data_IF_624649504350
#
_entry.id   IF_624649504350
#
_cell.length_a   1.000
_cell.length_b   1.000
_cell.length_c   1.000
_cell.angle_alpha   90.00
_cell.angle_beta   90.00
_cell.angle_gamma   90.00
#
_symmetry.space_group_name_H-M   'P 1'
#
loop_
_entity.id
_entity.type
_entity.pdbx_description
1 polymer ?
#
# COMPACT_ATOMS: atom_id res chain seq x y z
N UNK A 1 11.79 -5.89 29.18
CA UNK A 1 11.11 -4.32 29.73
C UNK A 1 11.02 -3.32 28.61
N UNK A 2 12.49 -3.66 28.42
CA UNK A 2 12.75 -1.88 27.54
C UNK A 2 12.31 -1.78 26.74
N UNK A 3 11.89 -3.15 25.42
CA UNK A 3 11.38 -3.18 24.26
C UNK A 3 10.27 -3.08 24.00
N UNK A 4 9.16 -3.56 25.05
CA UNK A 4 7.99 -3.46 24.63
C UNK A 4 7.95 -1.91 24.78
N UNK A 5 8.18 -1.12 25.79
CA UNK A 5 8.06 0.52 26.00
C UNK A 5 8.64 1.16 24.88
N UNK A 6 9.76 0.74 23.86
CA UNK A 6 10.13 1.91 22.98
C UNK A 6 9.01 1.71 21.57
N UNK A 7 8.73 0.48 21.90
CA UNK A 7 7.44 0.16 19.93
C UNK A 7 5.88 0.21 20.82
N UNK A 8 5.58 0.54 21.90
CA UNK A 8 4.11 1.40 22.95
C UNK A 8 4.52 2.74 22.28
N UNK A 9 5.53 3.34 22.37
CA UNK A 9 5.94 4.82 22.50
C UNK A 9 6.05 5.37 21.03
N UNK A 10 6.55 4.72 20.11
CA UNK A 10 6.61 4.48 18.58
C UNK A 10 5.52 4.54 17.93
N UNK A 11 4.53 3.15 18.47
CA UNK A 11 3.29 3.11 17.89
C UNK A 11 1.89 4.43 18.30
N UNK A 12 2.49 5.01 19.40
CA UNK A 12 1.70 6.43 20.03
C UNK A 12 2.27 7.20 19.42
N UNK A 13 3.38 7.57 19.20
CA UNK A 13 3.89 8.60 17.89
C UNK A 13 2.96 8.77 16.92
N UNK A 14 2.62 7.51 16.14
CA UNK A 14 1.92 7.90 14.88
C UNK A 14 0.39 8.59 14.92
N UNK A 15 0.05 8.58 16.74
CA UNK A 15 -1.15 9.07 16.87
C UNK A 15 -1.61 11.23 16.11
N UNK A 16 -2.08 11.45 15.05
CA UNK A 16 -2.66 12.87 14.87
C UNK A 16 -1.95 13.16 13.84
N UNK A 17 -0.98 12.44 13.22
CA UNK A 17 -0.64 12.87 11.93
C UNK A 17 -1.13 13.45 10.74
N UNK A 18 -2.14 12.34 10.66
CA UNK A 18 -2.54 13.47 9.82
C UNK A 18 -4.30 12.87 10.43
N UNK A 19 -5.32 14.06 9.27
CA UNK A 19 -6.76 13.76 9.36
C UNK A 19 -6.95 12.73 8.68
N UNK A 20 -8.24 12.23 9.67
CA UNK A 20 -9.01 11.23 9.12
C UNK A 20 -9.51 11.12 7.39
N UNK A 21 -9.41 12.58 7.12
CA UNK A 21 -9.53 12.87 5.30
C UNK A 21 -8.53 12.57 5.02
N UNK A 22 -7.43 13.20 5.64
CA UNK A 22 -6.17 13.27 4.48
C UNK A 22 -5.52 11.99 4.77
N UNK A 23 -5.07 11.32 5.97
CA UNK A 23 -5.25 9.79 5.72
C UNK A 23 -5.65 9.30 4.59
N UNK A 24 -7.31 8.95 4.47
CA UNK A 24 -7.90 8.39 3.43
C UNK A 24 -7.38 8.63 1.98
N UNK A 25 -7.57 9.89 1.88
CA UNK A 25 -7.43 10.39 0.33
C UNK A 25 -5.68 9.94 -0.03
N UNK A 26 -4.58 10.24 0.95
CA UNK A 26 -3.07 9.35 0.59
C UNK A 26 -3.21 7.83 0.46
N UNK A 27 -4.13 7.32 1.33
CA UNK A 27 -4.28 5.73 0.96
C UNK A 27 -4.86 5.40 -0.12
N UNK A 28 -5.98 5.96 -0.67
CA UNK A 28 -6.83 6.15 -1.76
C UNK A 28 -5.65 6.33 -2.87
N UNK A 29 -5.03 7.30 -2.65
CA UNK A 29 -4.19 7.73 -3.92
C UNK A 29 -3.13 6.54 -4.17
N UNK A 30 -2.47 6.52 -2.84
CA UNK A 30 -1.72 5.37 -3.19
C UNK A 30 -1.83 3.87 -3.45
N UNK A 31 -2.96 3.51 -3.18
CA UNK A 31 -3.60 2.52 -3.77
C UNK A 31 -3.96 2.09 -4.99
N UNK A 32 -4.10 3.62 -5.71
CA UNK A 32 -4.54 3.08 -7.21
C UNK A 32 -3.37 3.57 -8.03
N UNK A 33 -2.19 4.29 -7.15
CA UNK A 33 -0.45 4.08 -7.51
C UNK A 33 0.03 2.87 -7.99
N UNK A 34 -0.11 2.50 -6.44
CA UNK A 34 0.66 0.52 -6.87
C UNK A 34 -0.28 0.09 -7.90
N UNK A 35 -1.53 -0.27 -8.05
CA UNK A 35 -1.97 -0.81 -9.14
C UNK A 35 -1.58 -0.04 -10.11
N UNK A 36 -1.28 1.11 -10.56
CA UNK A 36 -0.68 1.36 -11.78
C UNK A 36 0.87 0.47 -11.79
N UNK A 37 1.79 0.70 -10.68
CA UNK A 37 3.00 -0.05 -10.61
C UNK A 37 2.82 -1.68 -10.99
N UNK A 38 1.82 -2.31 -10.50
CA UNK A 38 1.66 -3.68 -10.62
C UNK A 38 1.46 -3.55 -12.38
N UNK A 39 0.62 -3.05 -12.61
CA UNK A 39 0.04 -3.01 -14.32
C UNK A 39 1.43 -2.96 -15.47
N UNK A 40 2.10 -1.85 -14.80
CA UNK A 40 3.81 -1.56 -15.19
C UNK A 40 4.41 -3.24 -15.57
N UNK A 41 4.64 -3.42 -13.70
CA UNK A 41 5.32 -4.82 -14.06
C UNK A 41 4.80 -6.10 -14.94
N UNK A 42 4.04 -6.13 -14.59
CA UNK A 42 3.22 -6.74 -15.75
C UNK A 42 3.53 -7.09 -17.07
N UNK A 43 3.69 -5.75 -17.35
CA UNK A 43 3.15 -6.07 -18.74
C UNK A 43 5.36 -6.04 -19.08
N UNK A 44 6.15 -5.56 -17.55
CA UNK A 44 7.58 -6.00 -18.15
C UNK A 44 7.72 -7.18 -18.08
N UNK A 45 7.16 -8.44 -17.18
CA UNK A 45 6.91 -9.32 -16.95
C UNK A 45 6.98 -10.43 -18.27
N UNK A 46 5.69 -10.13 -18.68
CA UNK A 46 5.00 -10.09 -19.72
C UNK A 46 5.96 -10.02 -21.15
N UNK A 47 7.09 -8.88 -21.40
CA UNK A 47 7.67 -8.56 -22.64
C UNK A 47 8.87 -10.16 -22.50
N UNK A 48 9.04 -10.02 -21.02
CA UNK A 48 10.27 -11.16 -20.80
C UNK A 48 9.69 -12.47 -21.64
N UNK A 49 8.22 -12.56 -21.17
CA UNK A 49 7.68 -14.10 -21.35
C UNK A 49 8.06 -13.79 -23.05
N UNK A 50 7.03 -13.01 -23.67
CA UNK A 50 7.25 -13.24 -24.92
C UNK A 50 7.96 -12.88 -25.51
N UNK A 51 9.07 -12.61 -25.15
CA UNK A 51 10.74 -12.05 -25.88
C UNK A 51 10.86 -10.81 -26.62
N UNK A 52 10.50 -10.28 -26.14
CA UNK A 52 10.16 -8.57 -26.94
C UNK A 52 11.45 -8.33 -26.78
N UNK A 53 12.09 -7.65 -28.07
CA UNK A 53 13.30 -6.29 -27.97
C UNK A 53 13.27 -5.92 -26.82
N UNK A 54 14.91 -5.66 -25.99
CA UNK A 54 15.04 -5.17 -24.74
C UNK A 54 14.21 -5.29 -23.52
N UNK A 55 13.82 -6.73 -23.61
CA UNK A 55 12.84 -7.00 -22.17
C UNK A 55 13.35 -7.15 -21.03
N UNK A 56 15.00 -6.52 -20.84
CA UNK A 56 15.47 -6.67 -19.99
C UNK A 56 15.75 -5.75 -19.38
N UNK A 57 15.60 -4.54 -20.02
CA UNK A 57 15.19 -2.74 -19.53
C UNK A 57 13.53 -2.56 -19.72
N UNK A 58 12.78 -2.84 -20.27
CA UNK A 58 11.52 -2.89 -19.67
C UNK A 58 10.75 -3.57 -18.54
N UNK A 59 11.77 -5.04 -17.79
CA UNK A 59 11.37 -5.25 -16.39
C UNK A 59 11.96 -4.65 -15.51
N UNK A 60 13.45 -4.63 -16.14
CA UNK A 60 13.77 -3.45 -15.17
C UNK A 60 13.17 -2.18 -14.73
N UNK A 61 12.76 -1.36 -15.87
CA UNK A 61 12.38 -0.01 -15.33
C UNK A 61 10.82 -0.07 -14.43
N UNK A 62 10.13 -1.57 -15.23
CA UNK A 62 8.72 -1.21 -14.62
C UNK A 62 8.81 -2.28 -13.43
N UNK A 63 9.85 -3.00 -12.86
CA UNK A 63 10.02 -2.94 -11.51
C UNK A 63 10.58 -2.12 -10.33
N UNK A 64 11.30 -0.99 -11.09
CA UNK A 64 11.41 0.15 -10.07
C UNK A 64 10.34 1.27 -9.96
N UNK A 65 9.55 1.23 -11.00
CA UNK A 65 8.65 2.12 -10.88
C UNK A 65 7.58 1.12 -9.97
N UNK A 66 7.33 0.26 -9.77
CA UNK A 66 6.41 -0.74 -9.13
C UNK A 66 6.65 -0.58 -7.47
N UNK A 67 8.30 -0.88 -7.34
CA UNK A 67 8.89 -1.45 -5.90
C UNK A 67 8.81 0.74 -5.19
N UNK A 68 8.81 1.82 -6.18
CA UNK A 68 8.80 3.01 -5.76
C UNK A 68 7.11 2.77 -4.80
N UNK A 69 6.55 2.82 -6.09
CA UNK A 69 4.88 2.87 -5.56
C UNK A 69 4.47 2.22 -4.66
N UNK A 70 5.26 0.88 -4.60
CA UNK A 70 4.66 -0.15 -3.07
C UNK A 70 5.26 0.57 -2.17
N UNK A 71 6.57 1.18 -2.38
CA UNK A 71 7.06 1.74 -0.64
C UNK A 71 6.32 2.97 -0.34
N UNK A 72 5.82 3.60 -1.34
CA UNK A 72 5.04 4.93 -1.06
C UNK A 72 3.16 4.33 -0.46
N UNK A 73 2.96 3.25 -0.94
CA UNK A 73 1.98 2.60 -0.24
C UNK A 73 1.73 2.20 1.41
N UNK A 74 2.85 1.27 1.03
CA UNK A 74 3.32 1.06 2.57
C UNK A 74 3.66 1.87 4.07
N UNK A 75 4.33 2.76 3.34
CA UNK A 75 4.83 4.15 4.18
C UNK A 75 3.06 4.84 4.45
N UNK A 76 2.36 4.76 3.86
CA UNK A 76 1.46 5.62 3.62
C UNK A 76 0.45 4.84 4.48
N UNK A 77 0.42 3.49 4.52
CA UNK A 77 -0.48 2.48 5.38
C UNK A 77 0.16 2.48 7.03
N UNK A 78 1.22 1.95 6.82
CA UNK A 78 2.10 2.27 8.39
C UNK A 78 1.95 3.86 9.29
N UNK A 79 1.74 4.54 8.09
CA UNK A 79 1.71 6.14 9.10
C UNK A 79 0.47 6.51 9.51
N UNK A 80 -0.55 6.02 8.44
CA UNK A 80 -2.00 6.09 8.28
C UNK A 80 -3.00 5.59 9.07
N UNK A 81 -3.01 4.48 9.25
CA UNK A 81 -3.78 3.20 9.98
C UNK A 81 -4.29 3.63 11.29
N UNK A 82 -3.31 4.74 12.35
CA UNK A 82 -4.15 5.15 13.23
C UNK A 82 -4.98 6.24 12.91
N UNK A 83 -4.76 7.39 12.23
CA UNK A 83 -5.51 8.26 11.52
C UNK A 83 -6.87 7.67 11.33
N UNK A 84 -6.73 6.47 10.34
CA UNK A 84 -7.51 5.47 10.06
C UNK A 84 -8.54 4.71 11.32
N UNK A 85 -8.07 4.84 12.33
CA UNK A 85 -8.91 4.09 13.52
C UNK A 85 -8.94 2.17 12.95
N UNK A 86 -7.63 1.94 11.87
CA UNK A 86 -7.48 1.18 11.95
C UNK A 86 -6.38 0.23 13.45
N UNK A 87 -7.54 -1.39 13.46
CA UNK A 87 -6.73 -1.96 14.29
C UNK A 87 -5.08 -2.59 13.58
N UNK A 88 -4.45 -2.96 14.30
CA UNK A 88 -2.87 -3.24 13.94
C UNK A 88 -3.00 -4.28 12.84
N UNK A 89 -4.34 -5.40 13.45
CA UNK A 89 -4.41 -6.78 12.21
C UNK A 89 -4.90 -6.24 11.01
N UNK A 90 -6.07 -4.85 10.86
CA UNK A 90 -6.04 -4.75 9.66
C UNK A 90 -5.16 -3.65 8.82
N UNK A 91 -4.17 -3.43 9.69
CA UNK A 91 -3.23 -3.07 8.85
C UNK A 91 -2.27 -4.34 8.54
N UNK A 92 -1.96 -4.90 9.43
CA UNK A 92 -1.02 -6.46 8.66
C UNK A 92 -1.54 -6.90 7.27
N UNK A 93 -2.95 -6.66 7.61
CA UNK A 93 -3.74 -7.75 6.14
C UNK A 93 -3.80 -6.86 4.75
N UNK A 94 -3.47 -5.22 5.17
CA UNK A 94 -3.28 -4.62 3.87
C UNK A 94 -1.95 -4.37 3.47
N UNK A 95 -1.03 -4.81 4.50
CA UNK A 95 0.16 -5.18 3.29
C UNK A 95 0.58 -6.15 3.08
N UNK A 96 0.09 -7.32 3.67
CA UNK A 96 -0.17 -9.37 3.16
C UNK A 96 -0.74 -9.07 1.71
N UNK A 97 -1.96 -8.52 1.29
CA UNK A 97 -2.88 -8.44 0.22
C UNK A 97 -2.37 -7.78 -0.60
N UNK A 98 -1.42 -6.52 -0.24
CA UNK A 98 -0.92 -5.84 -1.56
C UNK A 98 0.11 -6.74 -2.01
N UNK A 99 0.93 -7.27 -1.82
CA UNK A 99 2.07 -8.36 -2.45
C UNK A 99 1.56 -9.21 -3.48
N UNK A 100 0.27 -9.45 -3.86
CA UNK A 100 -0.63 -9.54 -4.74
C UNK A 100 -1.21 -8.77 -5.35
N UNK A 101 -1.23 -8.97 -6.63
CA UNK A 101 -1.10 -7.63 -7.84
C UNK A 101 -2.74 -7.90 -7.85
N UNK A 102 -3.06 -6.26 -7.75
CA UNK A 102 -3.91 -5.22 -7.56
C UNK A 102 -4.80 -5.75 -6.06
N UNK A 103 -3.76 -5.93 -5.23
CA UNK A 103 -4.07 -6.20 -3.74
C UNK A 103 -5.05 -5.33 -3.07
N UNK A 104 -3.91 -4.26 -3.13
CA UNK A 104 -3.99 -2.90 -2.77
C UNK A 104 -5.34 -2.14 -2.76
N UNK A 105 -5.70 -1.73 -4.31
CA UNK A 105 -6.68 -1.78 -4.62
C UNK A 105 -8.15 -2.38 -3.92
N UNK A 106 -7.93 -4.17 -4.64
CA UNK A 106 -9.02 -4.42 -3.49
C UNK A 106 -9.41 -4.65 -1.83
N UNK A 107 -8.37 -4.00 -1.51
CA UNK A 107 -8.52 -3.56 -0.05
C UNK A 107 -9.01 -2.29 0.05
N UNK A 108 -8.57 -1.37 -0.84
CA UNK A 108 -9.53 0.27 -0.78
C UNK A 108 -10.46 0.18 -1.19
N UNK A 109 -11.24 -0.86 -2.02
CA UNK A 109 -12.58 -0.56 -2.63
C UNK A 109 -13.19 -1.41 -1.16
N UNK A 110 -12.57 -2.52 -0.42
CA UNK A 110 -13.56 -3.25 0.60
C UNK A 110 -13.44 -2.44 1.38
N UNK A 111 -11.96 -1.38 2.56
CA UNK A 111 -12.40 -0.25 3.53
C UNK A 111 -13.56 0.74 2.65
N UNK A 112 -13.39 1.09 1.63
CA UNK A 112 -14.56 2.15 0.61
C UNK A 112 -16.02 1.72 1.22
N UNK A 113 -16.13 0.21 0.94
CA UNK A 113 -17.18 0.23 1.00
C UNK A 113 -18.19 0.05 2.22
N UNK A 114 -17.15 -0.28 3.59
CA UNK A 114 -16.92 -0.17 5.11
C UNK A 114 -17.81 0.60 5.76
N UNK A 115 -16.04 2.01 4.97
CA UNK A 115 -16.64 3.53 5.41
C UNK A 115 -18.11 4.13 4.60
N UNK A 116 -18.60 3.60 3.86
CA UNK A 116 -20.09 4.16 3.27
C UNK A 116 -20.99 3.04 3.99
N UNK A 117 -20.92 2.30 4.41
CA UNK A 117 -21.93 1.22 5.16
C UNK A 117 -21.66 1.96 7.16
N UNK A 118 -20.89 2.92 7.38
CA UNK A 118 -20.77 3.19 8.60
C UNK A 118 -20.26 1.82 9.72
N UNK A 119 -19.83 1.21 8.79
CA UNK A 119 -18.83 0.08 9.69
C UNK A 119 -17.35 -0.06 10.03
N UNK A 120 -16.78 1.18 9.79
CA UNK A 120 -16.08 1.48 10.44
C UNK A 120 -15.88 3.14 9.80
#
# INVERSE_FOLDING_TARGET
>A
MKVKLVAHKAYNALDGIFTDREAWMLFRAAAFAETFGWTCLIVGILAVAMKWPYNSAYIAVAGSIHGILYLFYLFIVIFGHRSLKWSVWRFIFAELISVVPYGALAFEQWVAHRRKSGRI
#
